data_IF_783447229048
#
_entry.id   IF_783447229048
#
_cell.length_a   1.000
_cell.length_b   1.000
_cell.length_c   1.000
_cell.angle_alpha   90.00
_cell.angle_beta   90.00
_cell.angle_gamma   90.00
#
_symmetry.space_group_name_H-M   'P 1'
#
loop_
_entity.id
_entity.type
_entity.pdbx_description
1 polymer ?
#
# COMPACT_ATOMS: atom_id res chain seq x y z
N UNK A 1 28.07 16.36 -0.99
CA UNK A 1 26.93 16.71 -0.04
C UNK A 1 26.03 17.90 -0.33
N UNK A 2 24.90 17.11 -0.18
CA UNK A 2 23.36 18.44 -0.82
C UNK A 2 23.27 19.21 0.56
N UNK A 3 23.10 20.34 0.06
CA UNK A 3 23.23 21.43 1.37
C UNK A 3 22.11 21.05 1.88
N UNK A 4 21.55 21.57 3.25
CA UNK A 4 20.10 21.81 3.95
C UNK A 4 19.59 23.04 3.20
N UNK A 5 18.72 23.06 2.49
CA UNK A 5 18.17 23.87 2.02
C UNK A 5 16.49 23.38 1.59
N UNK A 6 15.99 24.89 1.56
CA UNK A 6 14.25 25.25 2.53
C UNK A 6 13.88 24.32 1.34
N UNK A 7 14.23 24.67 -0.18
CA UNK A 7 13.57 24.37 -1.16
C UNK A 7 13.89 22.23 -1.31
N UNK A 8 14.59 21.85 -0.71
CA UNK A 8 14.69 20.48 -0.43
C UNK A 8 13.40 20.38 0.55
N UNK A 9 13.47 20.90 1.53
CA UNK A 9 12.32 20.61 2.48
C UNK A 9 10.68 21.02 1.75
N UNK A 10 10.62 21.98 1.07
CA UNK A 10 9.54 22.18 0.40
C UNK A 10 9.02 21.08 -0.34
N UNK A 11 10.26 20.42 -1.32
CA UNK A 11 9.89 19.38 -2.14
C UNK A 11 10.14 17.80 -2.05
N UNK A 12 10.30 17.43 -0.74
CA UNK A 12 10.06 16.57 0.67
C UNK A 12 8.49 16.64 0.60
N UNK A 13 8.00 17.69 1.49
CA UNK A 13 6.43 17.50 1.92
C UNK A 13 5.66 17.40 0.82
N UNK A 14 5.78 18.23 -0.30
CA UNK A 14 4.92 17.87 -1.66
C UNK A 14 5.15 16.29 -2.04
N UNK A 15 6.08 16.12 -2.09
CA UNK A 15 6.18 14.39 -2.59
C UNK A 15 5.71 13.25 -1.84
N UNK A 16 5.76 13.88 -0.34
CA UNK A 16 5.02 13.06 0.93
C UNK A 16 3.63 13.38 0.92
N UNK A 17 3.16 14.49 0.60
CA UNK A 17 1.73 14.68 0.10
C UNK A 17 0.64 13.97 -0.48
N UNK A 18 1.94 13.88 -2.06
CA UNK A 18 1.17 12.74 -2.80
C UNK A 18 1.14 11.58 -2.85
N UNK A 19 2.41 10.67 -2.12
CA UNK A 19 2.56 9.83 -1.92
C UNK A 19 3.46 9.17 -0.47
N UNK A 20 2.90 8.86 0.27
CA UNK A 20 3.56 8.57 1.45
C UNK A 20 5.01 7.67 1.81
N UNK A 21 5.60 7.79 0.91
CA UNK A 21 6.75 6.89 0.77
C UNK A 21 8.49 7.51 0.95
N UNK A 22 9.03 7.50 2.09
CA UNK A 22 10.57 8.11 2.15
C UNK A 22 11.48 7.92 0.94
N UNK A 23 11.80 6.48 0.13
CA UNK A 23 12.64 6.63 -0.45
C UNK A 23 12.32 7.44 -1.88
N UNK A 24 10.90 7.21 -2.18
CA UNK A 24 10.21 8.53 -3.53
C UNK A 24 10.42 9.66 -3.14
N UNK A 25 10.19 10.62 -2.14
CA UNK A 25 10.40 12.07 -1.57
C UNK A 25 11.91 12.24 -1.04
N UNK A 26 12.70 11.39 -0.97
CA UNK A 26 14.01 11.40 -0.82
C UNK A 26 14.53 11.70 -2.26
N UNK A 27 14.05 10.98 -3.37
CA UNK A 27 14.77 10.63 -4.77
C UNK A 27 14.51 12.18 -5.35
N UNK A 28 12.97 12.35 -5.12
CA UNK A 28 12.49 13.35 -5.36
C UNK A 28 13.57 14.90 -5.30
N UNK A 29 13.98 14.72 -4.19
CA UNK A 29 14.88 16.23 -3.54
C UNK A 29 15.90 15.27 -4.24
N UNK A 30 16.72 14.68 -4.44
CA UNK A 30 18.27 14.41 -5.29
C UNK A 30 18.93 13.89 -3.92
N UNK A 31 17.97 13.20 -2.16
CA UNK A 31 18.78 12.85 -1.60
C UNK A 31 18.83 11.47 -1.04
N UNK A 32 19.45 10.73 -0.36
CA UNK A 32 19.77 9.51 0.12
C UNK A 32 18.57 9.28 1.72
N UNK A 33 17.68 8.10 1.18
CA UNK A 33 16.82 8.27 1.86
C UNK A 33 17.13 8.15 3.69
N UNK A 34 18.44 7.25 3.92
CA UNK A 34 19.32 7.49 5.24
C UNK A 34 19.30 9.15 5.49
N UNK A 35 20.09 9.83 4.79
CA UNK A 35 20.52 11.22 4.78
C UNK A 35 19.01 12.16 5.35
N UNK A 36 17.75 11.74 4.51
CA UNK A 36 16.13 11.94 5.22
C UNK A 36 16.10 11.42 6.30
N UNK A 37 16.06 10.41 7.34
CA UNK A 37 16.34 9.64 8.02
C UNK A 37 16.72 10.78 9.05
N UNK A 38 18.50 10.99 8.65
CA UNK A 38 19.18 11.78 9.59
C UNK A 38 18.67 12.91 9.82
N UNK A 39 18.04 13.80 8.74
CA UNK A 39 17.37 15.27 9.01
C UNK A 39 16.14 14.97 9.94
N UNK A 40 15.40 13.99 10.20
CA UNK A 40 14.05 13.75 10.71
C UNK A 40 14.99 13.71 11.85
N UNK A 41 15.64 12.48 12.50
CA UNK A 41 16.23 12.63 13.93
C UNK A 41 16.79 13.59 14.68
N UNK A 42 17.73 14.50 13.45
CA UNK A 42 17.89 15.48 13.95
C UNK A 42 17.36 16.84 14.05
N UNK A 43 15.56 17.07 13.62
CA UNK A 43 14.83 18.00 13.95
C UNK A 43 14.44 17.36 14.89
N UNK A 44 14.14 15.93 15.34
CA UNK A 44 13.39 15.73 16.48
C UNK A 44 13.71 16.25 17.99
N UNK A 45 15.56 16.18 17.66
CA UNK A 45 16.09 16.43 18.75
C UNK A 45 16.12 17.95 18.80
N UNK A 46 15.62 18.78 18.13
CA UNK A 46 15.91 20.51 18.27
C UNK A 46 17.11 20.92 17.67
N UNK A 47 17.92 20.45 16.52
CA UNK A 47 18.78 20.91 16.03
C UNK A 47 18.16 22.10 15.62
N UNK A 48 19.05 23.36 15.01
CA UNK A 48 18.77 24.22 14.76
C UNK A 48 19.22 24.12 12.61
N UNK A 49 18.13 24.98 11.89
CA UNK A 49 18.12 24.29 10.78
C UNK A 49 17.43 23.48 10.09
N UNK A 50 16.63 22.84 10.73
CA UNK A 50 15.95 21.81 10.39
C UNK A 50 14.21 22.31 10.83
N UNK A 51 13.57 23.84 10.21
CA UNK A 51 12.74 24.62 10.41
C UNK A 51 12.40 25.02 9.59
N UNK A 52 11.02 24.54 8.93
CA UNK A 52 10.37 25.07 7.60
C UNK A 52 9.75 26.08 7.92
N UNK A 53 9.74 27.01 6.96
CA UNK A 53 9.37 28.50 6.88
C UNK A 53 7.65 28.66 6.98
N UNK A 54 7.54 27.81 5.76
CA UNK A 54 5.75 27.44 6.18
C UNK A 54 5.40 26.02 5.28
N UNK A 55 4.80 25.80 6.08
CA UNK A 55 3.25 24.46 5.82
C UNK A 55 1.86 24.57 6.07
N UNK A 56 1.03 23.99 5.33
CA UNK A 56 -0.27 24.11 5.39
C UNK A 56 -0.66 25.06 6.11
N UNK A 57 -0.40 26.53 5.98
CA UNK A 57 -0.30 27.67 6.67
C UNK A 57 -0.24 27.99 8.52
N UNK A 58 0.99 27.03 8.37
CA UNK A 58 1.51 26.99 9.82
C UNK A 58 2.85 27.36 9.41
N UNK A 59 3.40 28.70 10.63
CA UNK A 59 4.85 29.36 9.87
C UNK A 59 5.29 28.70 10.98
N UNK A 60 6.97 28.21 10.73
CA UNK A 60 8.23 28.06 11.72
C UNK A 60 7.92 26.78 12.06
N UNK A 61 7.36 25.80 11.16
CA UNK A 61 7.57 23.76 11.80
C UNK A 61 8.47 23.28 12.08
N UNK A 62 8.98 22.86 12.57
CA UNK A 62 9.59 21.66 12.56
C UNK A 62 9.71 20.64 11.59
N UNK A 63 10.53 19.92 10.72
CA UNK A 63 10.79 19.18 9.53
C UNK A 63 9.66 18.13 9.74
N UNK A 64 10.33 17.40 11.24
CA UNK A 64 9.64 16.13 11.67
C UNK A 64 8.20 16.46 11.87
N UNK A 65 7.55 17.39 12.38
CA UNK A 65 5.76 17.57 12.47
C UNK A 65 5.70 17.63 11.39
N UNK A 66 5.73 18.73 10.14
CA UNK A 66 5.73 18.61 8.88
C UNK A 66 5.47 17.71 8.21
N UNK A 67 6.57 16.67 8.01
CA UNK A 67 6.84 15.43 7.70
C UNK A 67 5.44 14.70 8.12
N UNK A 68 4.70 14.63 9.76
CA UNK A 68 3.80 14.05 9.96
C UNK A 68 2.39 14.33 9.66
N UNK A 69 2.44 15.79 9.37
CA UNK A 69 1.17 16.41 8.52
C UNK A 69 1.17 15.84 6.99
N UNK A 70 2.24 15.88 6.36
CA UNK A 70 1.97 15.81 5.00
C UNK A 70 1.60 14.36 4.69
N UNK A 71 1.95 13.52 5.91
CA UNK A 71 1.63 11.74 5.81
C UNK A 71 -0.17 12.06 6.15
N UNK A 72 -0.10 12.53 6.77
CA UNK A 72 -1.86 12.68 7.40
C UNK A 72 -2.69 13.31 6.34
N UNK A 73 -2.04 14.22 5.61
CA UNK A 73 -2.58 14.32 4.36
C UNK A 73 -2.88 13.65 2.85
N UNK A 74 -1.58 12.31 2.76
CA UNK A 74 -1.45 11.66 2.15
C UNK A 74 -2.50 10.84 2.37
N UNK A 75 -2.70 9.89 3.50
CA UNK A 75 -3.42 9.31 4.07
C UNK A 75 -5.14 9.91 3.79
N UNK A 76 -5.23 10.92 4.03
CA UNK A 76 -6.92 11.18 3.85
C UNK A 76 -7.00 11.63 2.49
N UNK A 77 -6.08 11.67 1.38
CA UNK A 77 -6.43 11.84 0.02
C UNK A 77 -6.47 10.17 -0.14
N UNK A 78 -5.67 9.62 0.05
CA UNK A 78 -5.68 7.87 -0.17
C UNK A 78 -7.19 7.72 -0.03
N UNK A 79 -8.00 7.80 1.83
CA UNK A 79 -8.83 8.03 2.02
C UNK A 79 -9.96 8.01 0.91
N UNK A 80 -9.93 9.49 0.23
CA UNK A 80 -11.14 9.99 -0.27
C UNK A 80 -11.00 9.82 -1.80
N UNK A 81 -9.66 8.74 -2.26
CA UNK A 81 -10.02 8.42 -3.49
C UNK A 81 -10.62 7.08 -3.51
N UNK A 82 -10.38 6.36 -2.09
CA UNK A 82 -11.42 5.05 -1.64
C UNK A 82 -12.46 4.98 -1.44
N UNK A 83 -12.94 6.41 -1.00
CA UNK A 83 -14.27 6.55 -1.02
C UNK A 83 -15.35 6.75 -1.75
N UNK A 84 -14.38 7.69 -3.10
CA UNK A 84 -15.01 8.49 -4.79
C UNK A 84 -15.25 7.05 -5.49
N UNK A 85 -13.94 5.42 -5.20
CA UNK A 85 -13.89 4.42 -5.81
C UNK A 85 -15.18 3.70 -5.12
N UNK A 86 -15.53 3.86 -3.69
CA UNK A 86 -16.82 3.11 -3.27
C UNK A 86 -17.97 3.59 -4.05
N UNK A 87 -18.34 4.79 -4.09
CA UNK A 87 -19.35 5.59 -4.75
C UNK A 87 -19.97 5.19 -6.37
N UNK A 88 -18.66 5.28 -7.29
CA UNK A 88 -18.86 5.32 -8.47
C UNK A 88 -18.23 4.41 -8.84
N UNK A 89 -17.72 3.43 -8.56
CA UNK A 89 -16.45 2.28 -9.24
C UNK A 89 -15.93 3.09 -9.89
N UNK A 90 -15.03 2.88 -10.92
CA UNK A 90 -14.00 2.57 -11.43
C UNK A 90 -13.93 2.10 -13.17
N UNK A 91 -13.01 2.52 -13.68
CA UNK A 91 -13.14 2.35 -15.66
C UNK A 91 -11.49 1.87 -15.45
N UNK A 92 -12.02 0.51 -15.67
CA UNK A 92 -10.65 -0.15 -16.45
C UNK A 92 -10.37 -0.62 -17.51
N UNK A 93 -9.20 -0.63 -17.91
CA UNK A 93 -8.69 -0.64 -19.42
C UNK A 93 -8.46 -2.25 -19.69
N UNK A 94 -9.67 -2.10 -20.86
CA UNK A 94 -9.66 -3.63 -21.86
C UNK A 94 -8.81 -4.03 -22.54
N UNK A 95 -8.02 -5.17 -22.09
CA UNK A 95 -7.01 -5.97 -23.10
C UNK A 95 -7.58 -7.62 -23.52
N UNK A 96 -7.51 -7.40 -24.23
CA UNK A 96 -7.75 -9.17 -25.24
C UNK A 96 -6.47 -9.60 -25.45
N UNK A 97 -6.49 -10.68 -25.19
CA UNK A 97 -4.69 -11.76 -25.60
C UNK A 97 -4.06 -10.60 -24.79
N UNK A 98 -3.75 -10.22 -24.25
CA UNK A 98 -2.56 -9.19 -23.43
C UNK A 98 -2.51 -8.10 -24.61
N UNK A 99 -3.31 -7.94 -25.68
CA UNK A 99 -3.23 -6.44 -26.40
C UNK A 99 -4.38 -5.57 -25.57
N UNK A 100 -3.54 -4.14 -26.32
CA UNK A 100 -4.86 -3.04 -25.81
C UNK A 100 -6.07 -3.22 -26.83
N UNK A 101 -7.77 -3.35 -26.44
CA UNK A 101 -8.35 -2.83 -27.29
C UNK A 101 -8.88 -1.37 -27.13
N UNK A 102 -8.90 -1.20 -28.49
CA UNK A 102 -9.57 0.15 -29.14
C UNK A 102 -10.99 0.20 -29.48
N UNK A 103 -11.54 1.56 -28.81
CA UNK A 103 -12.80 2.08 -29.27
C UNK A 103 -12.94 1.99 -30.69
N UNK A 104 -14.41 1.41 -31.52
CA UNK A 104 -14.47 1.70 -32.49
C UNK A 104 -15.10 3.10 -33.07
N UNK A 105 -14.94 3.56 -34.19
CA UNK A 105 -15.68 5.14 -34.41
C UNK A 105 -17.41 4.53 -34.74
N UNK A 106 -18.05 5.20 -34.25
CA UNK A 106 -19.35 4.57 -34.94
C UNK A 106 -19.85 5.51 -36.14
N UNK A 107 -18.86 5.72 -36.36
CA UNK A 107 -19.13 6.13 -38.40
C UNK A 107 -18.59 5.15 -38.83
N UNK A 108 -17.45 4.25 -38.70
CA UNK A 108 -17.02 3.07 -39.20
C UNK A 108 -17.25 1.83 -38.62
N UNK A 109 -18.21 1.90 -38.05
CA UNK A 109 -18.87 0.41 -37.07
C UNK A 109 -19.31 -0.54 -37.93
N UNK A 110 -18.75 -1.63 -37.91
CA UNK A 110 -19.22 -2.60 -38.82
C UNK A 110 -18.59 -2.37 -40.58
N UNK A 111 -17.41 -1.71 -40.82
CA UNK A 111 -16.82 -1.72 -42.29
C UNK A 111 -16.02 -2.10 -42.19
N UNK A 112 -15.86 -3.21 -43.23
CA UNK A 112 -14.36 -4.05 -43.35
C UNK A 112 -13.34 -3.26 -43.89
N UNK A 113 -12.55 -3.66 -43.17
CA UNK A 113 -11.07 -3.02 -43.70
C UNK A 113 -10.29 -2.71 -45.09
N UNK A 114 -11.01 -3.68 -46.08
CA UNK A 114 -10.94 -3.27 -46.81
C UNK A 114 -11.79 -1.76 -47.76
N UNK A 115 -13.11 -1.94 -47.36
CA UNK A 115 -13.91 -0.73 -47.57
C UNK A 115 -13.66 0.40 -46.96
N UNK A 116 -12.95 0.28 -46.32
CA UNK A 116 -12.15 1.82 -45.81
C UNK A 116 -11.24 2.20 -46.50
N UNK A 117 -9.97 0.93 -47.00
CA UNK A 117 -9.50 1.22 -48.02
C UNK A 117 -9.85 2.06 -49.07
N UNK A 118 -10.75 1.28 -49.85
CA UNK A 118 -11.53 1.38 -51.06
C UNK A 118 -12.00 3.34 -50.71
N UNK A 119 -12.42 3.35 -49.86
CA UNK A 119 -13.00 4.92 -49.58
C UNK A 119 -11.78 5.94 -49.29
N UNK A 120 -10.74 5.63 -48.96
CA UNK A 120 -9.65 6.21 -48.58
C UNK A 120 -9.88 6.74 -47.10
N UNK A 121 -10.55 6.19 -46.40
CA UNK A 121 -11.12 6.47 -45.14
C UNK A 121 -9.20 6.17 -44.01
N UNK A 122 -9.02 6.74 -42.74
CA UNK A 122 -8.44 6.19 -41.90
C UNK A 122 -8.94 5.06 -41.29
N UNK A 123 -8.18 3.99 -40.04
CA UNK A 123 -8.68 3.32 -39.49
C UNK A 123 -9.72 3.12 -38.83
N UNK A 124 -10.61 1.85 -39.10
CA UNK A 124 -12.09 2.10 -37.89
C UNK A 124 -11.80 2.58 -36.41
N UNK A 125 -11.29 3.43 -35.80
CA UNK A 125 -10.57 3.33 -34.27
C UNK A 125 -10.95 5.15 -34.11
N UNK A 126 -11.35 5.52 -33.13
CA UNK A 126 -11.90 6.53 -32.58
C UNK A 126 -10.52 7.45 -32.33
N UNK A 127 -10.16 8.47 -32.43
CA UNK A 127 -9.04 9.33 -31.88
C UNK A 127 -9.36 10.70 -31.51
N UNK A 128 -8.93 10.69 -30.73
CA UNK A 128 -8.95 12.07 -29.72
C UNK A 128 -7.63 12.23 -30.03
N UNK A 129 -7.07 13.79 -30.25
CA UNK A 129 -6.08 14.78 -30.61
C UNK A 129 -4.91 13.63 -31.06
N UNK A 130 -5.31 13.04 -31.80
CA UNK A 130 -4.45 12.01 -32.99
C UNK A 130 -4.46 10.67 -32.47
N UNK A 131 -4.48 10.22 -30.94
CA UNK A 131 -4.24 8.97 -30.35
C UNK A 131 -5.45 8.34 -30.37
N UNK A 132 -5.21 7.11 -30.44
CA UNK A 132 -6.17 6.21 -30.31
C UNK A 132 -6.58 5.99 -28.74
N UNK A 133 -7.96 5.90 -28.73
CA UNK A 133 -8.93 5.93 -27.33
C UNK A 133 -8.92 4.83 -27.12
N UNK A 134 -8.06 4.24 -25.79
CA UNK A 134 -8.50 3.07 -25.54
C UNK A 134 -10.02 2.46 -25.13
N UNK A 135 -10.28 1.26 -25.09
CA UNK A 135 -10.82 0.75 -24.61
C UNK A 135 -11.23 0.01 -23.34
N UNK A 136 -12.72 1.27 -22.14
CA UNK A 136 -12.64 1.06 -21.08
C UNK A 136 -14.07 0.24 -20.94
N UNK A 137 -14.11 -0.58 -19.77
CA UNK A 137 -15.30 -1.11 -18.97
C UNK A 137 -15.08 -0.65 -17.57
N UNK A 138 -16.67 -0.25 -17.43
CA UNK A 138 -16.93 -0.02 -16.27
C UNK A 138 -17.26 -0.74 -15.02
N UNK A 139 -16.20 -0.65 -13.79
CA UNK A 139 -16.20 -1.67 -13.14
C UNK A 139 -17.37 -1.38 -11.71
N UNK A 140 -18.20 -1.80 -11.06
CA UNK A 140 -18.90 -2.06 -10.35
C UNK A 140 -17.69 -1.80 -8.87
N UNK A 141 -17.78 -0.84 -7.72
CA UNK A 141 -17.22 -0.86 -6.93
C UNK A 141 -17.64 -2.37 -6.18
N UNK A 142 -16.00 -3.19 -5.65
CA UNK A 142 -15.86 -4.14 -4.79
C UNK A 142 -17.37 -4.08 -3.42
N UNK A 143 -17.99 -4.78 -3.50
CA UNK A 143 -19.07 -5.21 -2.21
C UNK A 143 -18.17 -5.01 -0.74
N UNK A 144 -17.29 -5.83 -0.72
CA UNK A 144 -15.99 -5.51 0.46
C UNK A 144 -15.92 -3.93 1.00
N UNK A 145 -15.70 -2.99 -0.51
CA UNK A 145 -15.15 -1.54 0.14
C UNK A 145 -16.31 -0.84 0.44
N UNK A 146 -17.50 -1.12 -0.13
CA UNK A 146 -18.50 -0.46 -0.11
C UNK A 146 -18.92 -0.46 1.49
N UNK A 147 -19.28 -1.76 1.81
CA UNK A 147 -19.46 -1.96 3.11
C UNK A 147 -18.24 -1.35 4.28
N UNK A 148 -17.07 -1.72 3.81
CA UNK A 148 -16.00 -0.89 4.72
C UNK A 148 -16.48 0.36 4.83
N UNK A 149 -16.45 1.45 3.81
CA UNK A 149 -16.84 2.67 4.40
C UNK A 149 -18.01 3.09 5.02
N UNK A 150 -19.02 2.38 4.62
CA UNK A 150 -20.49 2.42 5.19
C UNK A 150 -19.98 1.87 6.71
N UNK A 151 -19.32 1.45 7.15
CA UNK A 151 -19.30 0.04 8.20
C UNK A 151 -18.00 1.74 8.62
N UNK A 152 -17.27 2.37 8.36
CA UNK A 152 -16.26 3.62 9.06
C UNK A 152 -17.77 5.16 9.11
N UNK A 153 -18.45 4.94 8.45
CA UNK A 153 -19.38 6.36 8.00
C UNK A 153 -20.95 6.00 9.18
N UNK A 154 -21.23 5.36 9.45
CA UNK A 154 -22.31 4.74 9.75
C UNK A 154 -22.27 3.53 11.26
N UNK A 155 -22.83 3.96 12.00
CA UNK A 155 -22.81 2.67 13.50
C UNK A 155 -23.96 1.82 13.03
N UNK A 156 -24.58 1.59 11.96
CA UNK A 156 -25.57 0.63 11.73
C UNK A 156 -24.40 -0.76 10.90
N UNK A 157 -23.60 -0.29 10.45
CA UNK A 157 -22.85 -1.23 9.59
C UNK A 157 -21.47 -1.46 10.06
N UNK A 158 -20.97 -0.82 11.61
CA UNK A 158 -19.93 -1.17 12.47
C UNK A 158 -20.30 -2.47 12.63
N UNK A 159 -18.60 -3.26 12.51
CA UNK A 159 -18.97 -4.45 12.92
C UNK A 159 -18.91 -4.77 14.41
N UNK A 160 -19.83 -4.99 15.19
CA UNK A 160 -20.39 -5.15 16.75
C UNK A 160 -19.82 -6.70 16.90
N UNK A 161 -18.59 -7.03 17.66
CA UNK A 161 -18.52 -8.09 18.35
C UNK A 161 -18.79 -8.02 19.87
N UNK A 162 -19.50 -8.78 20.21
CA UNK A 162 -20.09 -9.54 21.54
C UNK A 162 -19.05 -10.38 21.90
N UNK A 163 -18.17 -10.11 23.00
CA UNK A 163 -16.81 -10.07 23.04
C UNK A 163 -17.81 -11.33 24.65
N UNK A 164 -18.28 -12.41 24.56
CA UNK A 164 -18.76 -12.75 25.33
C UNK A 164 -18.07 -13.52 26.69
N UNK A 165 -17.81 -12.42 27.73
CA UNK A 165 -16.96 -12.90 28.84
C UNK A 165 -17.40 -14.21 29.39
N UNK A 166 -17.14 -15.30 29.31
CA UNK A 166 -17.89 -15.97 30.08
C UNK A 166 -16.88 -16.17 31.79
N UNK A 167 -17.06 -14.98 32.31
CA UNK A 167 -16.13 -15.74 33.63
C UNK A 167 -17.31 -16.44 34.39
N UNK A 168 -16.80 -17.56 34.68
CA UNK A 168 -16.83 -18.68 35.80
C UNK A 168 -15.58 -18.35 36.69
N UNK A 169 -16.35 -17.52 37.52
CA UNK A 169 -16.07 -17.53 38.94
C UNK A 169 -15.80 -15.49 39.34
N UNK A 170 -16.57 -15.49 40.30
CA UNK A 170 -16.90 -14.02 40.91
C UNK A 170 -15.66 -13.64 41.46
N UNK A 171 -14.57 -12.70 40.96
CA UNK A 171 -13.16 -12.13 41.49
C UNK A 171 -12.78 -11.35 40.50
N UNK A 172 -12.64 -10.55 41.24
CA UNK A 172 -11.73 -9.23 41.21
C UNK A 172 -10.88 -9.20 40.00
N UNK A 173 -11.05 -9.03 38.48
CA UNK A 173 -9.97 -8.91 37.29
C UNK A 173 -8.85 -7.92 38.06
N UNK A 174 -7.34 -8.59 38.79
CA UNK A 174 -6.24 -7.81 38.67
C UNK A 174 -5.92 -8.44 37.10
N UNK A 175 -5.79 -6.91 36.40
CA UNK A 175 -5.27 -6.97 35.32
C UNK A 175 -3.83 -6.94 35.94
N UNK A 176 -3.32 -8.22 35.75
CA UNK A 176 -1.38 -8.09 35.24
C UNK A 176 -1.25 -8.20 34.22
N UNK A 177 -0.27 -6.77 34.05
CA UNK A 177 0.46 -6.65 32.56
C UNK A 177 1.81 -7.62 32.66
N UNK A 178 0.89 -8.58 31.58
CA UNK A 178 1.88 -9.66 31.18
C UNK A 178 2.75 -9.45 29.99
N UNK A 179 3.85 -8.68 30.20
CA UNK A 179 4.80 -8.52 28.82
C UNK A 179 5.06 -10.19 28.19
N UNK A 180 4.78 -10.30 27.03
CA UNK A 180 5.32 -10.96 26.35
C UNK A 180 4.43 -12.78 26.49
N UNK A 181 3.78 -12.81 25.54
CA UNK A 181 3.91 -14.22 24.94
C UNK A 181 2.93 -14.30 23.95
N UNK A 182 3.05 -14.28 22.61
CA UNK A 182 2.48 -14.78 21.29
C UNK A 182 1.67 -16.09 21.24
N UNK A 183 0.65 -16.02 21.09
CA UNK A 183 0.15 -17.72 21.05
C UNK A 183 -1.07 -17.31 20.06
N UNK A 184 -0.58 -18.40 18.80
CA UNK A 184 -1.28 -18.43 17.51
C UNK A 184 -2.52 -18.74 17.43
N UNK A 185 -3.59 -18.26 17.50
CA UNK A 185 -5.26 -18.45 17.77
C UNK A 185 -5.35 -19.26 16.14
N UNK A 186 -5.91 -20.35 15.73
CA UNK A 186 -6.67 -20.92 14.90
C UNK A 186 -7.88 -20.19 14.90
N UNK A 187 -8.63 -19.97 13.56
CA UNK A 187 -10.05 -19.54 13.15
C UNK A 187 -10.93 -20.63 13.91
N UNK A 188 -12.07 -20.07 14.77
CA UNK A 188 -13.25 -20.83 14.86
C UNK A 188 -13.99 -21.16 13.85
N UNK A 189 -15.05 -21.94 13.68
CA UNK A 189 -15.72 -21.94 12.33
C UNK A 189 -17.26 -21.54 13.03
N UNK A 190 -17.86 -20.74 11.88
CA UNK A 190 -19.57 -20.08 12.35
C UNK A 190 -20.34 -21.20 12.24
N UNK A 191 -21.00 -20.94 13.45
CA UNK A 191 -23.16 -21.25 13.06
C UNK A 191 -23.82 -20.66 13.24
N UNK A 192 -24.94 -20.36 12.27
CA UNK A 192 -25.41 -19.28 12.84
C UNK A 192 -26.94 -19.59 13.93
N UNK A 193 -27.38 -18.30 14.20
CA UNK A 193 -28.58 -18.61 15.14
C UNK A 193 -28.90 -16.93 15.13
N UNK A 194 -30.18 -16.94 14.32
CA UNK A 194 -31.57 -15.83 14.69
C UNK A 194 -31.00 -14.92 15.68
N UNK A 195 -31.70 -13.78 14.20
CA UNK A 195 -31.88 -12.29 14.95
C UNK A 195 -33.45 -12.62 15.91
N UNK A 196 -33.47 -11.57 16.94
CA UNK A 196 -34.21 -10.92 17.42
C UNK A 196 -33.99 -9.36 18.31
N UNK A 197 -34.90 -8.55 18.78
CA UNK A 197 -34.49 -7.13 18.53
C UNK A 197 -34.20 -6.50 19.95
N UNK A 198 -33.50 -5.37 19.07
CA UNK A 198 -33.39 -3.84 20.03
C UNK A 198 -34.32 -3.42 20.84
N UNK A 199 -33.22 -3.18 22.66
CA UNK A 199 -33.45 -2.00 22.76
C UNK A 199 -32.75 -0.28 23.04
N UNK A 200 -32.94 0.75 22.59
CA UNK A 200 -33.11 1.91 22.58
C UNK A 200 -31.98 2.61 23.70
N UNK A 201 -30.52 3.53 23.48
CA UNK A 201 -30.95 4.92 24.41
C UNK A 201 -29.28 5.50 24.48
N UNK A 202 -29.54 7.13 24.00
CA UNK A 202 -27.94 8.36 24.95
C UNK A 202 -27.33 7.11 25.77
N UNK A 203 -25.91 8.19 25.19
CA UNK A 203 -25.23 8.98 25.16
C UNK A 203 -23.82 9.37 24.39
N UNK A 204 -23.09 10.17 24.41
CA UNK A 204 -22.23 11.12 24.36
C UNK A 204 -21.60 10.71 23.76
N UNK A 205 -20.55 11.42 22.50
CA UNK A 205 -19.07 11.06 22.04
C UNK A 205 -17.87 11.81 23.07
N UNK A 206 -17.34 10.61 24.02
CA UNK A 206 -15.69 10.86 24.33
C UNK A 206 -14.59 11.10 23.19
N UNK A 207 -14.26 11.57 22.71
CA UNK A 207 -13.17 11.74 21.52
C UNK A 207 -12.04 11.41 22.22
N UNK A 208 -11.47 10.03 22.76
CA UNK A 208 -9.85 9.91 23.08
C UNK A 208 -9.65 9.13 22.22
N UNK A 209 -8.97 9.85 20.92
CA UNK A 209 -8.22 9.25 20.36
C UNK A 209 -6.60 9.23 20.60
N UNK A 210 -5.90 9.67 21.84
CA UNK A 210 -4.62 9.46 22.77
C UNK A 210 -4.35 8.08 22.86
N UNK A 211 -4.43 6.99 22.71
CA UNK A 211 -4.00 5.61 22.28
C UNK A 211 -3.37 5.04 21.24
N UNK A 212 -3.25 5.85 20.43
CA UNK A 212 -2.65 4.88 19.27
C UNK A 212 -1.37 5.92 18.77
N UNK A 213 -0.72 6.72 19.78
CA UNK A 213 0.34 6.91 19.51
C UNK A 213 1.16 6.64 20.95
N UNK A 214 2.26 5.54 21.06
CA UNK A 214 2.87 5.03 21.43
C UNK A 214 3.95 5.43 21.42
N UNK A 215 4.44 6.31 22.75
CA UNK A 215 5.56 6.32 23.19
C UNK A 215 6.95 5.27 22.97
N UNK A 216 7.39 5.30 22.02
CA UNK A 216 8.30 4.39 22.38
C UNK A 216 9.59 5.25 22.37
N UNK A 217 10.41 4.96 23.75
CA UNK A 217 11.55 5.51 24.18
C UNK A 217 12.57 4.82 23.41
N UNK A 218 13.76 5.31 23.48
CA UNK A 218 15.03 4.39 22.37
C UNK A 218 15.85 3.56 22.92
N UNK A 219 16.12 2.04 22.25
CA UNK A 219 16.89 1.42 22.90
C UNK A 219 18.37 1.84 22.86
N UNK A 220 18.92 1.63 24.23
CA UNK A 220 20.23 1.58 24.72
C UNK A 220 20.62 0.65 23.64
N UNK A 221 22.81 0.72 23.31
CA UNK A 221 23.58 -0.07 23.19
C UNK A 221 23.97 -1.61 24.03
N UNK A 222 24.10 -2.44 24.64
CA UNK A 222 24.25 -3.65 24.57
C UNK A 222 24.18 -4.97 23.55
N UNK A 223 25.68 -5.34 23.38
CA UNK A 223 25.59 -6.28 22.49
C UNK A 223 25.76 -7.95 23.57
N UNK A 224 24.81 -8.99 22.78
CA UNK A 224 25.09 -9.98 23.41
C UNK A 224 24.77 -10.55 21.96
N UNK A 225 25.27 -11.76 21.55
CA UNK A 225 25.67 -13.39 21.16
C UNK A 225 25.08 -13.85 20.01
N UNK A 226 25.48 -13.87 18.81
CA UNK A 226 25.14 -14.52 17.46
C UNK A 226 24.33 -16.22 18.07
N UNK A 227 23.39 -16.44 17.88
CA UNK A 227 22.40 -17.72 18.21
C UNK A 227 23.34 -18.88 16.76
N UNK A 228 23.62 -20.05 17.99
CA UNK A 228 24.25 -20.92 17.41
C UNK A 228 22.94 -21.60 16.52
N UNK A 229 23.70 -22.14 15.58
CA UNK A 229 23.03 -22.74 14.00
C UNK A 229 23.24 -23.91 14.87
N UNK A 230 21.80 -24.86 14.89
CA UNK A 230 21.68 -26.15 14.83
C UNK A 230 22.25 -27.31 14.11
N UNK A 231 22.68 -28.44 14.58
CA UNK A 231 23.16 -29.24 13.96
C UNK A 231 22.45 -29.77 12.64
N UNK A 232 23.16 -29.46 11.73
CA UNK A 232 22.49 -29.75 10.33
C UNK A 232 21.79 -31.58 10.65
N UNK A 233 20.60 -31.95 10.43
CA UNK A 233 19.67 -32.75 10.47
C UNK A 233 20.37 -33.29 9.31
N UNK A 234 20.98 -34.89 9.34
CA UNK A 234 21.20 -35.78 7.79
C UNK A 234 20.20 -35.91 7.05
N UNK A 235 19.87 -35.73 5.92
CA UNK A 235 19.24 -35.63 4.95
C UNK A 235 18.34 -36.46 4.78
N UNK A 236 17.50 -37.08 5.18
CA UNK A 236 16.28 -38.29 4.71
C UNK A 236 16.52 -39.15 3.54
N UNK A 237 17.19 -40.29 3.56
CA UNK A 237 16.91 -40.68 2.08
C UNK A 237 15.90 -40.35 1.12
N UNK A 238 15.21 -39.85 1.25
CA UNK A 238 14.18 -39.84 0.50
C UNK A 238 14.12 -38.27 0.12
N UNK A 239 14.65 -37.54 0.89
CA UNK A 239 14.45 -35.63 0.49
C UNK A 239 15.71 -35.72 -0.54
N UNK A 240 17.36 -36.92 -0.37
CA UNK A 240 18.48 -36.84 -0.62
C UNK A 240 17.92 -37.51 -2.73
N UNK A 241 16.73 -38.58 -2.84
CA UNK A 241 16.34 -38.78 -4.02
C UNK A 241 15.29 -38.43 -4.86
N UNK A 242 14.69 -37.17 -4.10
CA UNK A 242 13.61 -35.88 -4.54
C UNK A 242 14.55 -35.19 -4.98
N UNK A 243 15.73 -34.57 -4.27
CA UNK A 243 16.91 -33.26 -4.60
C UNK A 243 17.34 -33.93 -6.27
N UNK A 244 18.53 -35.16 -5.84
CA UNK A 244 18.25 -36.16 -7.00
C UNK A 244 17.89 -35.75 -8.06
N UNK A 245 16.53 -36.17 -8.26
CA UNK A 245 15.33 -36.17 -9.65
C UNK A 245 15.46 -34.73 -9.84
N UNK A 246 15.17 -33.75 -9.35
CA UNK A 246 15.14 -32.60 -9.53
C UNK A 246 16.64 -32.04 -10.02
N UNK A 247 17.44 -32.37 -9.76
CA UNK A 247 18.45 -31.89 -10.19
C UNK A 247 19.18 -32.80 -11.78
N UNK A 248 18.60 -33.92 -11.86
CA UNK A 248 18.30 -34.65 -13.27
C UNK A 248 17.29 -34.27 -14.23
N UNK A 249 16.60 -33.34 -13.76
CA UNK A 249 14.64 -32.96 -14.91
C UNK A 249 15.30 -31.34 -14.72
N UNK A 250 16.33 -30.96 -14.90
CA UNK A 250 17.16 -29.51 -15.57
C UNK A 250 17.28 -29.37 -16.45
N UNK A 251 16.21 -29.14 -17.90
CA UNK A 251 16.67 -29.10 -19.58
C UNK A 251 17.91 -27.87 -19.44
N UNK A 252 19.07 -28.70 -19.25
CA UNK A 252 19.85 -27.81 -20.41
C UNK A 252 19.63 -27.48 -21.39
N UNK A 253 19.22 -26.01 -21.54
CA UNK A 253 18.92 -25.46 -23.08
C UNK A 253 20.44 -25.50 -23.39
N UNK A 254 21.05 -26.22 -24.70
CA UNK A 254 22.28 -26.06 -25.48
C UNK A 254 21.61 -24.44 -25.94
N UNK A 255 22.31 -23.45 -25.69
CA UNK A 255 22.42 -22.33 -26.55
C UNK A 255 23.63 -22.48 -27.29
N UNK A 256 23.71 -22.64 -28.24
CA UNK A 256 24.79 -22.32 -29.37
C UNK A 256 23.79 -21.86 -30.26
N UNK A 257 24.03 -20.41 -30.15
CA UNK A 257 24.41 -19.36 -31.18
C UNK A 257 25.47 -18.91 -30.52
N UNK A 258 26.92 -18.24 -31.75
CA UNK A 258 27.98 -17.14 -31.61
C UNK A 258 28.15 -15.68 -31.81
N UNK A 259 26.64 -14.89 -31.88
CA UNK A 259 26.53 -14.28 -32.55
C UNK A 259 25.88 -12.56 -31.50
N UNK A 260 26.46 -12.40 -30.70
CA UNK A 260 26.58 -10.89 -30.93
C UNK A 260 27.89 -10.26 -29.35
N UNK A 261 28.75 -10.08 -30.17
CA UNK A 261 29.72 -9.03 -29.62
C UNK A 261 29.48 -8.05 -29.74
N UNK A 262 29.13 -7.19 -28.95
CA UNK A 262 29.00 -5.42 -28.75
C UNK A 262 29.98 -4.73 -29.09
N UNK A 263 30.27 -4.50 -30.50
CA UNK A 263 31.13 -3.31 -30.86
C UNK A 263 30.97 -2.02 -30.29
N UNK A 264 31.73 -1.52 -29.47
CA UNK A 264 32.08 -0.53 -29.04
C UNK A 264 32.87 0.08 -30.29
N UNK A 265 32.21 1.58 -30.81
CA UNK A 265 32.58 2.55 -31.65
C UNK A 265 32.63 3.72 -30.54
N UNK A 266 33.67 4.16 -30.60
CA UNK A 266 34.46 5.43 -29.69
C UNK A 266 33.01 6.84 -30.84
#
# INVERSE_FOLDING_TARGET
MTKKSQEAFGTILDSMCASPVYAEAARRAGISESTLYAWLTSSQRGEPGFIVEEFAGEANIPLHDAMRFARKIAVLSAVQRMEHRALNGHEEAVFFRGQPTWVEDERYAGLDQETLEILGLPDRYLRIDGRRVQHTMHVQPPVALVLAVAAANTKLYAQRQEINVNQRNSGVQVVEHRYGQSSGVALPAVQPTAIEPSPSISSEPDDDLSDIIGSEEAPSLAGEATPAQPPARPLSALEADLLSRLQRESPVIPCDQPQCAPKLGL
#
